data_IF_630709702977
#
_entry.id   IF_630709702977
#
_cell.length_a   1.000
_cell.length_b   1.000
_cell.length_c   1.000
_cell.angle_alpha   90.00
_cell.angle_beta   90.00
_cell.angle_gamma   90.00
#
_symmetry.space_group_name_H-M   'P 1'
#
loop_
_entity.id
_entity.type
_entity.pdbx_description
1 polymer ?
#
# COMPACT_ATOMS: atom_id res chain seq x y z
N UNK A 1 1.08 5.14 -27.46
CA UNK A 1 0.73 6.11 -26.20
C UNK A 1 2.25 7.03 -26.03
N UNK A 2 2.29 7.92 -26.39
CA UNK A 2 3.71 8.79 -26.27
C UNK A 2 4.02 9.71 -25.30
N UNK A 3 5.22 9.83 -25.22
CA UNK A 3 5.67 9.57 -23.27
C UNK A 3 5.48 11.23 -23.11
N UNK A 4 5.16 12.03 -23.67
CA UNK A 4 4.28 13.02 -23.15
C UNK A 4 3.15 13.29 -21.91
N UNK A 5 2.81 11.96 -21.82
CA UNK A 5 1.83 11.60 -21.26
C UNK A 5 2.01 11.34 -19.31
N UNK A 6 3.42 11.22 -19.06
CA UNK A 6 3.19 10.54 -17.75
C UNK A 6 4.56 11.58 -17.17
N UNK A 7 4.43 12.98 -17.17
CA UNK A 7 5.60 14.14 -16.67
C UNK A 7 5.30 14.41 -15.55
N UNK A 8 3.85 13.54 -14.48
CA UNK A 8 3.34 14.42 -13.45
C UNK A 8 3.73 12.70 -12.57
N UNK A 9 3.88 11.52 -12.88
CA UNK A 9 3.80 10.93 -12.93
C UNK A 9 5.78 10.30 -12.42
N UNK A 10 6.44 10.82 -13.55
CA UNK A 10 7.92 10.69 -13.41
C UNK A 10 8.57 11.87 -12.15
N UNK A 11 7.90 12.99 -12.12
CA UNK A 11 7.99 13.73 -11.13
C UNK A 11 7.87 13.09 -9.26
N UNK A 12 6.75 12.52 -9.24
CA UNK A 12 6.52 11.61 -7.89
C UNK A 12 6.78 10.39 -7.52
N UNK A 13 7.57 9.57 -8.94
CA UNK A 13 8.38 8.59 -8.48
C UNK A 13 9.93 9.04 -8.68
N UNK A 14 10.56 10.52 -8.77
CA UNK A 14 11.55 10.64 -8.62
C UNK A 14 11.91 11.38 -7.42
N UNK A 15 10.28 12.07 -6.79
CA UNK A 15 10.36 12.29 -5.54
C UNK A 15 10.12 11.07 -4.22
N UNK A 16 10.16 10.16 -5.05
CA UNK A 16 9.91 8.92 -3.83
C UNK A 16 11.60 8.22 -3.80
N UNK A 17 11.95 8.02 -4.74
CA UNK A 17 13.43 7.53 -5.04
C UNK A 17 14.31 8.03 -4.23
N UNK A 18 14.14 9.79 -3.95
CA UNK A 18 15.17 10.65 -3.08
C UNK A 18 14.76 10.37 -1.73
N UNK A 19 13.38 10.11 -1.16
CA UNK A 19 13.27 10.06 0.04
C UNK A 19 12.77 8.77 0.87
N UNK A 20 12.40 7.75 -0.12
CA UNK A 20 12.45 6.16 0.64
C UNK A 20 13.65 5.07 -0.07
N UNK A 21 13.81 4.58 0.68
CA UNK A 21 14.98 3.76 1.07
C UNK A 21 14.37 2.73 -0.21
N UNK A 22 15.70 2.00 -1.29
CA UNK A 22 14.87 0.98 -2.45
C UNK A 22 14.07 -0.39 -1.68
N UNK A 23 14.91 -0.65 -0.19
CA UNK A 23 14.11 -1.77 0.41
C UNK A 23 12.67 -1.76 0.80
N UNK A 24 12.43 -0.49 0.68
CA UNK A 24 10.53 -0.54 0.76
C UNK A 24 9.87 -0.02 -0.62
N UNK A 25 10.57 0.38 -1.37
CA UNK A 25 9.69 0.63 -2.69
C UNK A 25 9.75 -0.76 -3.37
N UNK A 26 10.79 -1.63 -3.30
CA UNK A 26 10.88 -3.47 -3.87
C UNK A 26 9.83 -3.99 -3.50
N UNK A 27 9.23 -3.62 -2.59
CA UNK A 27 7.70 -4.20 -2.19
C UNK A 27 6.43 -3.87 -2.83
N UNK A 28 6.52 -2.89 -3.17
CA UNK A 28 5.53 -2.48 -3.98
C UNK A 28 4.83 -3.66 -5.12
N UNK A 29 5.49 -3.88 -5.36
CA UNK A 29 4.86 -4.97 -6.72
C UNK A 29 4.33 -5.80 -6.19
N UNK A 30 4.41 -6.51 -5.40
CA UNK A 30 4.08 -7.72 -4.48
C UNK A 30 2.71 -7.34 -3.80
N UNK A 31 3.01 -5.58 -3.04
CA UNK A 31 1.89 -5.70 -2.37
C UNK A 31 0.59 -5.05 -3.28
N UNK A 32 0.99 -4.69 -4.69
CA UNK A 32 -0.62 -4.59 -5.58
C UNK A 32 -1.27 -5.55 -5.41
N UNK A 33 -1.32 -6.79 -5.55
CA UNK A 33 -1.66 -7.39 -5.35
C UNK A 33 -2.67 -8.17 -4.32
N UNK A 34 -2.12 -7.16 -2.81
CA UNK A 34 -2.88 -7.57 -1.50
C UNK A 34 -3.38 -6.08 -1.40
N UNK A 35 -2.92 -5.04 -1.93
CA UNK A 35 -3.48 -3.96 -1.25
C UNK A 35 -5.19 -3.88 -1.82
N UNK A 36 -5.24 -3.12 -0.68
CA UNK A 36 -6.88 -3.11 -1.02
C UNK A 36 -7.76 -2.66 -2.56
N UNK A 37 -8.45 -2.88 -2.99
CA UNK A 37 -9.13 -2.75 -4.13
C UNK A 37 -8.91 -1.13 -4.69
N UNK A 38 -9.22 -0.32 -3.85
CA UNK A 38 -9.27 1.48 -3.41
C UNK A 38 -7.93 1.94 -4.10
N UNK A 39 -7.06 1.39 -3.51
CA UNK A 39 -5.82 1.84 -3.37
C UNK A 39 -4.86 1.34 -4.74
N UNK A 40 -5.05 0.49 -5.71
CA UNK A 40 -4.40 -0.56 -6.17
C UNK A 40 -3.81 0.46 -7.56
N UNK A 41 -4.47 2.01 -8.14
CA UNK A 41 -4.11 2.25 -9.09
C UNK A 41 -3.30 3.86 -8.51
N UNK A 42 -3.47 3.95 -7.28
CA UNK A 42 -2.49 4.90 -6.70
C UNK A 42 -1.31 4.71 -6.51
N UNK A 43 -0.38 6.25 -6.78
CA UNK A 43 1.05 5.93 -6.80
C UNK A 43 1.44 5.60 -5.51
N UNK A 44 2.57 4.95 -4.73
CA UNK A 44 2.56 5.25 -3.20
C UNK A 44 2.70 5.93 -2.88
N UNK A 45 2.90 6.88 -2.90
CA UNK A 45 3.00 8.22 -2.07
C UNK A 45 2.35 8.86 -2.21
N UNK A 46 0.97 8.75 -3.22
CA UNK A 46 -0.54 8.86 -2.67
C UNK A 46 -1.44 8.34 -2.16
N UNK A 47 -1.10 6.83 -1.81
CA UNK A 47 -1.96 6.01 -1.53
C UNK A 47 -0.96 6.54 0.49
N UNK A 48 0.41 6.57 0.51
CA UNK A 48 0.93 6.98 2.02
C UNK A 48 -0.09 8.57 2.35
N UNK A 49 -0.14 9.29 1.18
CA UNK A 49 -0.79 10.66 1.96
C UNK A 49 -2.10 9.95 2.83
N UNK A 50 -2.55 9.46 2.15
CA UNK A 50 -4.38 9.08 2.00
C UNK A 50 -3.96 8.21 3.57
N UNK A 51 -2.84 7.50 3.63
CA UNK A 51 -3.16 6.78 4.64
C UNK A 51 -2.49 7.52 6.28
N UNK A 52 -1.54 8.61 5.76
CA UNK A 52 -1.54 9.61 6.67
C UNK A 52 -2.30 10.65 7.23
N UNK A 53 -3.70 10.74 6.57
CA UNK A 53 -4.83 11.35 6.71
C UNK A 53 -5.58 10.36 7.82
N UNK A 54 -5.83 9.38 7.28
CA UNK A 54 -6.10 8.53 7.80
C UNK A 54 -5.73 7.84 9.74
N UNK A 55 -4.42 7.92 9.56
CA UNK A 55 -4.05 7.95 10.46
C UNK A 55 -4.37 9.21 11.77
N UNK A 56 -3.92 10.57 11.09
CA UNK A 56 -4.28 11.28 12.14
C UNK A 56 -5.89 11.36 12.57
N UNK A 57 -7.18 11.23 11.72
CA UNK A 57 -8.29 11.41 12.02
C UNK A 57 -8.18 9.98 12.96
N UNK A 58 -7.44 8.54 12.93
CA UNK A 58 -8.09 7.85 13.33
C UNK A 58 -7.06 8.26 15.11
N UNK A 59 -6.12 8.79 15.53
CA UNK A 59 -5.62 9.17 16.57
C UNK A 59 -6.20 10.01 17.18
N UNK A 60 -7.08 11.14 16.75
CA UNK A 60 -7.40 12.23 16.83
C UNK A 60 -8.61 11.63 17.95
N UNK A 61 -9.53 10.74 17.20
CA UNK A 61 -10.75 10.00 17.82
C UNK A 61 -10.36 9.21 18.34
N UNK A 62 -9.73 8.14 18.52
CA UNK A 62 -9.02 7.51 19.83
C UNK A 62 -8.59 8.33 21.28
N UNK A 63 -7.80 9.52 20.52
CA UNK A 63 -7.60 10.19 21.48
C UNK A 63 -8.89 10.81 22.45
N UNK A 64 -9.88 11.64 21.66
CA UNK A 64 -11.04 11.88 22.14
C UNK A 64 -11.93 10.76 22.98
N UNK A 65 -11.69 9.55 22.36
CA UNK A 65 -13.08 8.20 23.62
C UNK A 65 -11.90 7.80 24.84
N UNK A 66 -10.40 7.92 24.62
CA UNK A 66 -10.20 6.94 25.73
C UNK A 66 -9.13 7.98 26.75
N UNK A 67 -8.73 8.90 26.37
CA UNK A 67 -7.71 10.02 27.13
C UNK A 67 -8.45 11.54 27.48
N UNK A 68 -8.62 12.26 26.74
CA UNK A 68 -9.76 13.80 26.90
C UNK A 68 -10.08 13.72 25.99
N UNK A 69 -11.61 13.76 26.27
CA UNK A 69 -12.69 14.04 24.95
C UNK A 69 -12.47 15.39 24.41
N UNK A 70 -11.92 16.78 25.18
CA UNK A 70 -11.77 18.43 24.15
C UNK A 70 -10.72 18.74 23.78
N UNK A 71 -9.32 17.87 24.21
CA UNK A 71 -7.86 18.23 23.62
C UNK A 71 -7.82 17.81 22.12
N UNK A 72 -8.85 16.16 21.87
CA UNK A 72 -8.04 15.63 20.57
C UNK A 72 -8.11 16.59 19.60
N UNK A 73 -8.78 17.95 19.20
CA UNK A 73 -8.47 17.99 17.69
C UNK A 73 -7.81 19.47 17.77
N UNK A 74 -6.76 19.74 19.41
CA UNK A 74 -5.95 20.86 19.36
C UNK A 74 -4.39 19.97 18.97
N UNK A 75 -4.85 18.24 19.28
CA UNK A 75 -3.46 17.79 18.94
C UNK A 75 -2.19 18.14 17.56
N UNK A 76 -1.08 18.53 18.00
CA UNK A 76 -0.83 18.31 16.97
C UNK A 76 0.09 16.82 16.37
N UNK A 77 -0.34 16.11 15.61
CA UNK A 77 -0.24 14.88 14.90
C UNK A 77 0.64 14.90 13.06
N UNK A 78 1.28 14.22 12.95
CA UNK A 78 2.17 14.41 11.92
C UNK A 78 3.01 15.74 11.64
N UNK A 79 3.25 16.11 12.60
CA UNK A 79 4.34 17.07 12.81
C UNK A 79 5.69 17.36 12.05
N UNK A 80 6.09 15.84 11.91
CA UNK A 80 7.32 15.71 11.44
C UNK A 80 7.34 15.32 9.90
N UNK A 81 5.83 15.09 9.25
CA UNK A 81 5.99 14.53 8.22
C UNK A 81 6.02 15.25 6.87
N UNK A 82 6.98 15.04 6.02
CA UNK A 82 7.42 15.69 5.27
C UNK A 82 8.04 15.13 3.97
N UNK A 83 7.36 15.22 3.13
CA UNK A 83 7.47 14.32 1.16
C UNK A 83 8.35 15.04 0.38
N UNK A 84 9.04 15.94 0.75
CA UNK A 84 10.31 16.16 -0.39
C UNK A 84 11.65 15.85 0.59
N UNK A 85 11.57 15.37 1.83
CA UNK A 85 12.88 15.39 2.50
C UNK A 85 12.78 13.88 3.06
N UNK A 86 13.60 12.99 3.41
CA UNK A 86 14.06 11.86 4.15
C UNK A 86 14.39 12.20 5.52
N UNK A 87 13.13 11.70 6.19
CA UNK A 87 13.04 11.96 7.81
C UNK A 87 11.98 10.38 8.08
N UNK A 88 12.47 10.05 9.30
CA UNK A 88 11.99 8.73 9.94
C UNK A 88 10.54 8.57 9.84
N UNK A 89 9.70 9.93 10.32
CA UNK A 89 7.99 9.54 10.05
C UNK A 89 7.62 9.16 8.90
N UNK A 90 8.12 9.48 7.46
CA UNK A 90 7.65 9.71 6.39
C UNK A 90 7.94 7.83 6.33
N UNK A 91 9.39 7.19 6.29
CA UNK A 91 9.38 5.91 6.69
C UNK A 91 8.47 5.15 7.62
N UNK A 92 8.09 5.68 8.32
CA UNK A 92 7.49 4.69 9.38
C UNK A 92 5.82 4.79 8.83
N UNK A 93 5.14 5.85 8.22
CA UNK A 93 3.91 5.70 7.79
C UNK A 93 3.67 5.08 6.35
N UNK A 94 5.15 4.94 5.76
CA UNK A 94 5.32 4.15 4.69
C UNK A 94 5.61 2.62 4.43
N UNK A 95 6.09 2.07 6.37
CA UNK A 95 5.68 0.82 6.55
C UNK A 95 4.41 0.36 7.17
N UNK A 96 4.21 1.33 7.52
CA UNK A 96 2.50 1.15 8.46
C UNK A 96 1.51 0.65 7.46
N UNK A 97 1.80 1.97 6.31
CA UNK A 97 0.61 1.47 4.95
C UNK A 97 0.44 0.36 4.35
N UNK A 98 2.18 -0.19 3.96
CA UNK A 98 2.74 -1.29 3.27
C UNK A 98 2.33 -2.54 4.24
N UNK A 99 2.25 -2.49 5.72
CA UNK A 99 1.46 -3.60 6.79
C UNK A 99 -0.27 -3.41 6.30
N UNK A 100 -0.81 -2.00 6.54
CA UNK A 100 -2.38 -2.61 6.34
C UNK A 100 -2.52 -3.17 4.62
N UNK A 101 -1.81 -2.52 3.71
CA UNK A 101 -1.96 -3.21 2.25
C UNK A 101 -1.74 -4.95 1.98
N UNK A 102 -0.63 -5.24 2.79
CA UNK A 102 -0.52 -6.58 3.30
C UNK A 102 -1.77 -7.46 3.55
N UNK A 103 -2.53 -6.75 4.20
CA UNK A 103 -4.10 -7.57 4.65
C UNK A 103 -5.11 -7.39 4.05
N UNK A 104 -5.12 -6.33 3.02
CA UNK A 104 -6.11 -6.43 2.09
C UNK A 104 -6.99 -5.27 2.70
N UNK A 105 -6.73 -4.33 3.75
CA UNK A 105 -7.46 -3.45 4.66
C UNK A 105 -7.49 -2.16 4.06
N UNK A 106 -9.13 -2.03 4.11
CA UNK A 106 -9.03 -0.46 3.90
C UNK A 106 -8.26 0.14 5.05
N UNK A 107 -7.63 1.29 4.72
CA UNK A 107 -6.96 2.07 5.93
C UNK A 107 -7.45 2.44 7.44
N UNK A 108 -8.67 2.55 7.32
CA UNK A 108 -9.59 3.12 8.31
C UNK A 108 -10.13 1.79 9.09
N UNK A 109 -10.30 0.68 8.29
CA UNK A 109 -10.63 -0.38 8.92
C UNK A 109 -9.14 -0.94 9.98
N UNK A 110 -8.26 -1.02 9.41
CA UNK A 110 -6.74 -1.50 9.81
C UNK A 110 -6.49 -0.59 10.86
N UNK A 111 -6.69 0.89 10.29
CA UNK A 111 -6.47 1.82 12.30
C UNK A 111 -7.09 1.54 13.23
N UNK A 112 -8.73 1.25 13.04
CA UNK A 112 -9.57 0.94 13.80
C UNK A 112 -9.47 -0.30 14.42
N UNK A 113 -8.63 -1.26 13.68
CA UNK A 113 -8.11 -2.20 14.75
C UNK A 113 -6.58 -2.21 15.49
N UNK A 114 -6.30 -1.94 14.46
CA UNK A 114 -4.29 -1.28 15.42
C UNK A 114 -4.43 -0.76 16.86
N UNK A 115 -5.38 0.63 16.73
CA UNK A 115 -6.01 1.46 17.86
C UNK A 115 -6.60 0.84 18.85
N UNK A 116 -7.64 0.24 18.72
CA UNK A 116 -8.41 -1.12 19.81
C UNK A 116 -7.44 -1.77 20.28
N UNK A 117 -6.62 -2.50 19.20
CA UNK A 117 -5.96 -3.11 20.10
C UNK A 117 -4.57 -2.80 21.14
N UNK A 118 -4.16 -1.63 20.92
CA UNK A 118 -3.22 -0.53 21.74
C UNK A 118 -3.76 -0.43 23.10
N UNK A 119 -5.09 -0.11 22.75
CA UNK A 119 -5.96 0.36 24.13
C UNK A 119 -6.30 -0.69 24.65
N UNK A 120 -6.93 -1.60 24.25
CA UNK A 120 -7.36 -3.21 25.04
C UNK A 120 -6.06 -3.33 25.74
N UNK A 121 -4.70 -3.02 25.68
CA UNK A 121 -3.51 -3.88 26.47
C UNK A 121 -2.88 -2.33 26.80
N UNK A 122 -3.55 -1.18 27.76
CA UNK A 122 -3.78 -0.28 28.68
C UNK A 122 -2.28 0.06 28.34
N UNK A 123 -1.97 0.64 26.85
CA UNK A 123 -0.94 1.66 26.70
C UNK A 123 -1.22 2.94 26.58
N UNK A 124 -0.14 3.50 27.55
CA UNK A 124 0.02 4.91 28.30
C UNK A 124 -0.12 5.92 27.44
N UNK A 125 0.36 4.88 25.79
CA UNK A 125 0.50 6.30 24.99
C UNK A 125 -0.34 5.36 23.60
N UNK A 126 -0.96 6.35 22.91
CA UNK A 126 -1.71 6.11 21.31
C UNK A 126 -0.01 5.38 20.33
N UNK A 127 -0.45 4.25 20.04
CA UNK A 127 0.78 3.85 18.88
C UNK A 127 0.88 4.43 17.92
N UNK A 128 2.28 5.06 17.57
CA UNK A 128 3.45 5.62 16.91
C UNK A 128 3.01 4.58 15.46
N UNK A 129 3.27 5.23 14.03
CA UNK A 129 3.33 4.22 13.14
C UNK A 129 3.83 2.97 12.92
N UNK A 130 4.85 3.08 13.50
CA UNK A 130 5.93 1.88 13.44
C UNK A 130 5.70 0.87 14.46
N UNK A 131 4.43 1.41 15.76
CA UNK A 131 3.87 0.40 16.48
C UNK A 131 2.30 0.19 16.23
N UNK A 132 1.41 0.08 14.70
CA UNK A 132 0.89 -0.08 14.80
C UNK A 132 0.78 -1.96 14.16
N UNK A 133 1.37 -2.39 14.08
CA UNK A 133 1.48 -3.54 13.49
C UNK A 133 2.17 -4.45 14.66
N UNK A 134 2.17 -5.69 14.56
CA UNK A 134 2.72 -6.95 15.78
C UNK A 134 4.05 -6.83 16.14
N UNK A 135 4.35 -6.84 17.01
CA UNK A 135 5.83 -6.95 17.47
C UNK A 135 6.13 -8.34 18.61
N UNK A 136 7.76 -9.05 18.08
CA UNK A 136 7.76 -10.27 18.61
C UNK A 136 7.21 -10.48 20.09
N UNK A 137 6.73 -10.04 20.64
CA UNK A 137 5.98 -9.92 22.25
C UNK A 137 4.85 -10.17 22.18
N UNK A 138 4.04 -9.38 20.91
CA UNK A 138 2.56 -9.93 21.16
C UNK A 138 2.31 -10.50 19.42
N UNK A 139 3.04 -10.72 18.85
CA UNK A 139 3.03 -11.48 17.27
C UNK A 139 1.25 -12.37 17.36
N UNK A 140 1.03 -13.42 18.24
CA UNK A 140 0.02 -14.09 18.30
C UNK A 140 -0.87 -13.86 18.62
N UNK A 141 -0.91 -12.85 19.64
CA UNK A 141 -2.37 -12.52 20.19
C UNK A 141 -2.64 -11.28 18.92
N UNK A 142 -1.93 -10.74 18.22
CA UNK A 142 -2.29 -9.28 17.42
C UNK A 142 -3.02 -10.04 16.47
N UNK A 143 -2.16 -11.26 16.03
CA UNK A 143 -2.74 -12.32 14.45
C UNK A 143 -4.07 -12.64 14.96
N UNK A 144 -4.14 -13.11 15.91
CA UNK A 144 -5.45 -13.65 16.66
C UNK A 144 -6.33 -13.13 16.84
N UNK A 145 -6.13 -11.98 17.68
CA UNK A 145 -7.54 -10.73 17.41
C UNK A 145 -7.88 -10.12 15.98
N UNK A 146 -6.76 -10.21 15.15
CA UNK A 146 -7.20 -10.11 13.58
C UNK A 146 -7.58 -10.49 13.13
N UNK A 147 -7.74 -11.89 13.01
CA UNK A 147 -8.53 -13.05 12.52
C UNK A 147 -9.80 -12.78 13.01
N UNK A 148 -10.01 -12.58 14.03
CA UNK A 148 -11.84 -12.63 15.07
C UNK A 148 -12.38 -11.15 14.62
N UNK A 149 -11.62 -9.97 13.90
CA UNK A 149 -12.13 -8.52 13.71
C UNK A 149 -12.15 -8.68 12.24
N UNK A 150 -11.23 -9.36 11.00
CA UNK A 150 -11.27 -9.17 9.73
C UNK A 150 -11.91 -10.35 9.33
N UNK A 151 -13.44 -11.04 9.18
CA UNK A 151 -14.15 -11.80 8.97
C UNK A 151 -13.86 -11.90 7.50
N UNK A 152 -14.37 -13.11 6.91
CA UNK A 152 -15.11 -12.97 5.36
C UNK A 152 -15.90 -12.14 5.26
N UNK A 153 -17.19 -11.49 6.15
CA UNK A 153 -18.31 -11.17 6.12
C UNK A 153 -17.94 -9.35 6.34
N UNK A 154 -16.97 -9.58 7.00
CA UNK A 154 -16.70 -7.75 7.31
C UNK A 154 -16.02 -7.37 6.04
N UNK A 155 -14.98 -8.02 5.32
CA UNK A 155 -14.58 -8.06 4.30
C UNK A 155 -15.28 -8.07 2.80
N UNK A 156 -16.26 -9.14 2.67
CA UNK A 156 -17.75 -8.50 1.79
C UNK A 156 -18.03 -7.50 1.96
N UNK A 157 -18.72 -6.93 3.48
CA UNK A 157 -19.09 -5.90 3.09
C UNK A 157 -18.21 -4.53 3.20
N UNK A 158 -17.11 -4.56 3.53
CA UNK A 158 -16.19 -3.69 2.87
C UNK A 158 -16.15 -3.52 1.06
N UNK A 159 -16.38 -5.15 0.75
CA UNK A 159 -15.96 -4.77 -0.88
C UNK A 159 -17.54 -4.28 -1.68
N UNK A 160 -18.39 -4.01 -0.51
CA UNK A 160 -19.86 -3.98 -0.94
C UNK A 160 -20.19 -1.98 -1.15
N UNK A 161 -19.42 -1.67 -0.01
CA UNK A 161 -19.59 -0.77 0.40
C UNK A 161 -18.13 0.57 -0.12
N UNK A 162 -17.45 -0.46 -1.23
CA UNK A 162 -16.36 0.01 -2.06
C UNK A 162 -17.07 1.47 -3.07
N UNK A 163 -16.75 2.50 -2.80
CA UNK A 163 -17.33 2.97 -4.41
C UNK A 163 -17.00 2.57 -5.15
N UNK A 164 -17.59 2.66 -6.47
CA UNK A 164 -17.86 2.48 -7.77
C UNK A 164 -16.66 3.16 -8.44
N UNK A 165 -15.60 2.20 -8.98
CA UNK A 165 -14.20 2.60 -9.46
C UNK A 165 -14.60 2.37 -10.89
N UNK A 166 -14.32 3.00 -12.35
CA UNK A 166 -14.18 2.61 -13.57
C UNK A 166 -13.13 1.94 -13.86
N UNK A 167 -12.02 1.83 -13.08
CA UNK A 167 -10.80 1.13 -13.45
C UNK A 167 -11.07 -0.32 -13.59
N UNK A 168 -12.19 -1.10 -12.81
CA UNK A 168 -12.89 -2.47 -12.71
C UNK A 168 -13.98 -2.48 -13.70
N UNK A 169 -14.03 -1.61 -14.42
CA UNK A 169 -15.26 -1.63 -15.51
C UNK A 169 -14.89 -2.72 -16.37
N UNK A 170 -15.46 -3.62 -16.90
CA UNK A 170 -15.15 -4.94 -18.08
C UNK A 170 -15.16 -3.98 -19.27
N UNK A 171 -15.87 -2.84 -19.55
CA UNK A 171 -15.61 -1.76 -20.96
C UNK A 171 -14.26 -1.27 -20.77
N UNK A 172 -13.44 -1.47 -19.85
CA UNK A 172 -12.23 -0.63 -19.61
C UNK A 172 -11.50 -1.82 -19.09
N UNK A 173 -11.63 -3.27 -19.27
CA UNK A 173 -10.76 -4.14 -19.02
C UNK A 173 -9.35 -4.67 -19.59
N UNK A 174 -8.23 -3.86 -19.33
CA UNK A 174 -6.78 -4.44 -19.96
C UNK A 174 -6.38 -5.76 -18.93
N UNK A 175 -6.58 -6.55 -18.83
CA UNK A 175 -6.06 -7.30 -18.40
C UNK A 175 -5.25 -7.16 -17.08
N UNK A 176 -4.85 -5.95 -16.60
CA UNK A 176 -3.98 -5.71 -15.32
C UNK A 176 -4.47 -6.21 -14.45
N UNK A 177 -2.79 -6.66 -13.66
CA UNK A 177 -2.98 -7.24 -12.54
C UNK A 177 -3.76 -6.99 -11.41
N UNK A 178 -3.87 -5.87 -11.14
CA UNK A 178 -4.70 -5.10 -10.16
C UNK A 178 -6.43 -5.95 -10.75
N UNK A 179 -6.91 -5.73 -11.70
CA UNK A 179 -8.15 -5.74 -12.61
C UNK A 179 -8.66 -7.53 -12.15
N UNK A 180 -8.10 -8.01 -12.72
CA UNK A 180 -7.69 -9.72 -12.59
C UNK A 180 -7.89 -10.38 -11.16
N UNK A 181 -6.95 -9.50 -10.09
CA UNK A 181 -7.50 -9.63 -8.79
C UNK A 181 -8.41 -9.04 -7.99
N UNK A 182 -8.76 -7.89 -8.73
CA UNK A 182 -10.37 -7.70 -7.90
C UNK A 182 -11.41 -8.34 -8.51
N UNK A 183 -11.71 -8.90 -9.54
CA UNK A 183 -12.61 -10.21 -10.12
C UNK A 183 -12.49 -11.27 -9.23
N UNK A 184 -11.21 -11.85 -9.30
CA UNK A 184 -11.34 -13.11 -8.11
C UNK A 184 -11.42 -12.74 -6.63
N UNK A 185 -10.82 -11.38 -6.12
CA UNK A 185 -11.41 -11.30 -4.79
C UNK A 185 -12.96 -11.23 -4.53
N UNK A 186 -13.95 -10.71 -5.59
CA UNK A 186 -15.13 -10.89 -5.50
C UNK A 186 -15.62 -11.65 -5.94
N UNK A 187 -15.02 -12.86 -6.81
CA UNK A 187 -15.57 -14.41 -6.74
C UNK A 187 -15.37 -15.17 -5.29
N UNK A 188 -14.25 -14.78 -4.91
CA UNK A 188 -13.48 -15.14 -3.64
C UNK A 188 -14.82 -14.91 -2.57
N UNK A 189 -14.99 -13.31 -2.41
CA UNK A 189 -16.18 -13.17 -1.67
C UNK A 189 -17.35 -13.70 -1.40
N UNK A 190 -18.31 -14.04 -2.47
CA UNK A 190 -19.15 -15.01 -2.84
C UNK A 190 -19.24 -16.21 -2.33
N UNK A 191 -18.08 -17.30 -2.80
CA UNK A 191 -18.27 -18.15 -2.44
C UNK A 191 -18.31 -18.82 -1.00
N UNK A 192 -17.65 -17.96 0.05
CA UNK A 192 -17.80 -18.03 1.78
C UNK A 192 -19.37 -17.54 1.73
N UNK A 193 -20.32 -17.48 1.26
CA UNK A 193 -21.55 -16.50 1.35
C UNK A 193 -23.02 -17.48 1.49
N UNK A 194 -23.08 -17.43 2.36
CA UNK A 194 -25.09 -18.26 2.27
C UNK A 194 -26.15 -16.53 1.85
N UNK A 195 -25.59 -15.83 1.76
CA UNK A 195 -25.81 -14.61 0.98
C UNK A 195 -26.62 -15.07 -0.29
N UNK A 196 -28.09 -14.23 -0.69
CA UNK A 196 -28.46 -14.13 -1.80
C UNK A 196 -27.64 -13.55 -2.94
N UNK A 197 -27.28 -14.49 -3.69
CA UNK A 197 -26.77 -14.61 -5.45
C UNK A 197 -27.60 -13.10 -6.14
N UNK A 198 -28.63 -13.24 -6.02
CA UNK A 198 -29.36 -11.99 -6.42
C UNK A 198 -28.49 -10.85 -6.35
N UNK A 199 -28.49 -10.26 -4.99
CA UNK A 199 -27.47 -9.31 -4.48
C UNK A 199 -26.65 -8.74 -5.21
N UNK A 200 -25.56 -10.10 -5.32
CA UNK A 200 -24.37 -10.17 -5.67
C UNK A 200 -24.21 -10.04 -7.46
N UNK A 201 -25.38 -10.82 -7.77
CA UNK A 201 -25.21 -10.45 -9.48
C UNK A 201 -26.15 -8.70 -10.24
N UNK A 202 -27.24 -8.34 -9.26
CA UNK A 202 -27.45 -7.36 -9.14
C UNK A 202 -26.42 -5.94 -9.35
N UNK A 203 -25.44 -6.00 -8.06
CA UNK A 203 -24.50 -4.94 -7.74
C UNK A 203 -23.33 -5.45 -9.26
N UNK A 204 -22.67 -6.55 -8.88
CA UNK A 204 -21.11 -6.94 -9.67
C UNK A 204 -21.60 -7.05 -11.33
N UNK A 205 -22.46 -8.02 -11.55
CA UNK A 205 -22.55 -7.67 -13.02
C UNK A 205 -23.30 -7.24 -13.59
N UNK A 206 -24.46 -6.61 -13.16
CA UNK A 206 -25.49 -5.97 -14.07
C UNK A 206 -25.60 -4.20 -14.14
N UNK A 207 -25.45 -3.79 -12.51
CA UNK A 207 -24.86 -2.44 -12.01
C UNK A 207 -23.67 -1.78 -12.48
N UNK A 208 -22.56 -2.26 -11.68
CA UNK A 208 -21.16 -1.79 -12.34
C UNK A 208 -20.55 -2.84 -13.33
N UNK A 209 -21.35 -3.30 -13.91
CA UNK A 209 -20.20 -4.09 -14.66
C UNK A 209 -18.69 -4.87 -14.29
N UNK A 210 -18.56 -5.30 -13.45
CA UNK A 210 -17.19 -5.80 -12.73
C UNK A 210 -16.96 -6.94 -13.43
N UNK A 211 -18.08 -7.45 -13.37
CA UNK A 211 -18.37 -9.55 -13.48
C UNK A 211 -18.97 -9.57 -14.59
N UNK A 212 -18.46 -10.31 -15.53
CA UNK A 212 -19.35 -11.21 -16.76
C UNK A 212 -20.02 -12.63 -16.32
N UNK A 213 -20.93 -12.42 -16.54
CA UNK A 213 -21.85 -13.88 -16.00
C UNK A 213 -20.79 -14.84 -16.34
N UNK A 214 -20.15 -15.05 -17.43
CA UNK A 214 -19.32 -15.89 -17.32
C UNK A 214 -18.44 -16.28 -16.19
N UNK A 215 -17.45 -15.20 -15.90
CA UNK A 215 -17.05 -15.17 -14.77
C UNK A 215 -17.49 -15.44 -12.91
N UNK A 216 -19.04 -16.32 -13.12
CA UNK A 216 -19.82 -16.57 -12.00
C UNK A 216 -20.10 -17.40 -12.23
N UNK A 217 -19.53 -18.54 -12.89
CA UNK A 217 -20.09 -19.54 -13.92
C UNK A 217 -19.51 -20.72 -12.83
N UNK A 218 -18.42 -20.42 -11.50
CA UNK A 218 -18.53 -21.05 -10.31
C UNK A 218 -19.51 -21.33 -9.50
N UNK A 219 -20.76 -20.56 -9.34
CA UNK A 219 -21.90 -21.33 -8.84
C UNK A 219 -22.91 -21.87 -9.54
N UNK A 220 -22.43 -22.03 -10.80
CA UNK A 220 -23.21 -22.47 -11.84
C UNK A 220 -23.96 -21.80 -12.97
N UNK A 221 -24.12 -21.90 -14.02
CA UNK A 221 -24.06 -20.88 -15.44
C UNK A 221 -25.50 -21.13 -15.21
N UNK A 222 -26.18 -22.02 -15.30
CA UNK A 222 -28.08 -21.73 -14.90
C UNK A 222 -28.32 -20.67 -14.18
N UNK A 223 -27.83 -21.09 -12.74
CA UNK A 223 -28.36 -20.24 -11.41
C UNK A 223 -28.11 -18.81 -11.30
N UNK A 224 -26.76 -18.81 -12.40
CA UNK A 224 -26.00 -17.24 -12.70
C UNK A 224 -27.19 -16.60 -13.42
N UNK A 225 -27.72 -17.94 -14.65
CA UNK A 225 -28.94 -16.64 -15.43
C UNK A 225 -29.98 -16.78 -14.73
N UNK A 226 -30.75 -17.47 -14.30
CA UNK A 226 -31.63 -17.48 -13.47
C UNK A 226 -31.77 -16.57 -12.39
N UNK A 227 -31.11 -16.16 -11.76
CA UNK A 227 -30.70 -14.73 -10.94
C UNK A 227 -30.59 -13.54 -11.84
N UNK A 228 -29.68 -13.75 -12.58
CA UNK A 228 -30.00 -12.45 -13.82
C UNK A 228 -30.96 -11.98 -14.15
N UNK A 229 -32.33 -13.02 -14.75
CA UNK A 229 -33.35 -13.01 -15.00
C UNK A 229 -34.81 -12.74 -13.93
N UNK A 230 -34.23 -13.14 -12.49
CA UNK A 230 -34.81 -12.31 -11.27
C UNK A 230 -34.49 -10.51 -11.12
N UNK A 231 -33.22 -10.38 -11.48
CA UNK A 231 -33.08 -9.18 -11.04
C UNK A 231 -33.79 -8.18 -11.84
N UNK A 232 -33.71 -8.37 -13.21
CA UNK A 232 -33.82 -7.61 -14.19
C UNK A 232 -35.48 -7.63 -14.50
N UNK A 233 -36.06 -8.84 -13.83
CA UNK A 233 -37.53 -8.84 -13.78
C UNK A 233 -38.29 -7.67 -12.92
N UNK A 234 -37.38 -8.12 -11.36
CA UNK A 234 -37.96 -7.25 -10.01
C UNK A 234 -36.75 -6.28 -9.80
N UNK A 235 -35.99 -6.02 -9.65
CA UNK A 235 -35.52 -4.86 -8.95
C UNK A 235 -34.93 -3.95 -10.64
N UNK A 236 -35.39 -2.73 -9.99
CA UNK A 236 -34.86 -1.17 -11.02
C UNK A 236 -33.89 -1.01 -10.49
N UNK A 237 -32.79 -1.51 -11.35
CA UNK A 237 -31.15 -1.78 -11.44
C UNK A 237 -30.45 -0.59 -11.73
N UNK A 238 -30.29 0.32 -10.97
CA UNK A 238 -29.74 1.58 -11.60
C UNK A 238 -28.28 1.60 -11.89
N UNK A 239 -27.79 1.28 -12.93
CA UNK A 239 -26.64 1.05 -14.14
C UNK A 239 -26.38 2.15 -13.70
N UNK A 240 -25.11 1.91 -12.85
CA UNK A 240 -23.88 2.58 -12.87
C UNK A 240 -23.16 3.13 -14.52
N UNK A 241 -22.98 4.29 -15.03
CA UNK A 241 -22.46 4.99 -15.92
C UNK A 241 -21.26 5.33 -15.10
N UNK A 242 -19.93 4.53 -15.81
CA UNK A 242 -18.80 4.36 -15.74
C UNK A 242 -18.11 5.63 -16.78
N UNK A 243 -17.48 6.87 -16.08
CA UNK A 243 -16.66 7.37 -16.94
C UNK A 243 -15.64 6.98 -17.74
N UNK A 244 -15.02 7.29 -19.30
CA UNK A 244 -13.95 7.06 -19.83
C UNK A 244 -12.56 7.14 -18.97
N UNK A 245 -11.49 6.01 -18.69
CA UNK A 245 -10.45 6.36 -17.90
C UNK A 245 -9.33 7.44 -18.57
N UNK A 246 -8.72 8.21 -17.77
CA UNK A 246 -7.82 9.48 -18.28
C UNK A 246 -6.55 8.60 -18.32
N UNK A 247 -5.56 9.30 -19.06
CA UNK A 247 -4.52 8.13 -19.54
C UNK A 247 -3.51 7.78 -17.79
N UNK A 248 -3.95 8.70 -16.98
CA UNK A 248 -3.30 7.75 -15.95
C UNK A 248 -3.59 7.38 -14.62
N UNK A 249 -5.18 6.85 -15.30
CA UNK A 249 -6.25 6.13 -14.04
C UNK A 249 -6.03 4.67 -14.04
N UNK A 250 -5.25 3.99 -15.25
CA UNK A 250 -5.36 2.88 -14.99
C UNK A 250 -3.41 2.61 -14.90
N UNK A 251 -2.93 3.48 -14.47
CA UNK A 251 -1.98 3.51 -13.98
C UNK A 251 -1.54 2.53 -12.35
N UNK A 252 -0.99 1.45 -12.51
CA UNK A 252 -1.00 0.57 -11.28
C UNK A 252 0.13 0.90 -10.19
N UNK A 253 0.03 1.04 -9.24
CA UNK A 253 0.30 1.20 -7.79
C UNK A 253 1.92 1.48 -7.88
N UNK A 254 2.28 0.39 -8.87
CA UNK A 254 4.03 0.11 -9.12
C UNK A 254 4.48 0.36 -10.75
N UNK A 255 3.72 0.75 -11.15
CA UNK A 255 4.25 1.17 -12.24
C UNK A 255 5.06 2.58 -12.04
N UNK A 256 5.64 2.01 -13.35
CA UNK A 256 7.29 2.79 -13.31
C UNK A 256 8.41 3.33 -11.94
N UNK A 257 7.95 2.26 -11.05
CA UNK A 257 8.68 2.90 -9.44
C UNK A 257 10.09 1.92 -9.80
N UNK A 258 10.77 2.79 -9.52
CA UNK A 258 12.64 1.77 -9.86
C UNK A 258 12.36 1.17 -8.36
N UNK A 259 13.12 0.32 -8.60
CA UNK A 259 13.37 -0.91 -7.69
C UNK A 259 12.44 -1.91 -7.62
N UNK A 260 11.18 -1.72 -7.52
CA UNK A 260 10.11 -2.66 -7.71
C UNK A 260 9.81 -4.13 -8.10
N UNK A 261 10.89 -4.17 -9.31
CA UNK A 261 11.25 -5.16 -10.29
C UNK A 261 12.16 -5.95 -9.10
N UNK A 262 12.83 -5.66 -8.29
CA UNK A 262 13.77 -6.19 -7.29
C UNK A 262 13.13 -6.89 -6.06
N UNK A 263 11.41 -7.11 -6.22
CA UNK A 263 10.62 -7.73 -4.89
C UNK A 263 12.06 -9.03 -4.43
N UNK A 264 12.23 -8.92 -3.22
CA UNK A 264 13.36 -9.96 -2.88
C UNK A 264 11.91 -10.81 -1.65
N UNK A 265 11.73 -11.76 -2.40
CA UNK A 265 11.20 -12.95 -1.47
C UNK A 265 11.33 -14.56 -2.39
N UNK A 266 12.81 -14.35 -2.50
CA UNK A 266 13.24 -15.94 -2.54
C UNK A 266 12.75 -17.17 -1.81
N UNK A 267 12.69 -16.23 -0.36
CA UNK A 267 12.04 -16.95 0.78
C UNK A 267 11.01 -17.68 1.12
N UNK A 268 9.72 -16.72 0.24
CA UNK A 268 8.53 -16.56 0.19
C UNK A 268 8.16 -16.97 -1.10
N UNK A 269 8.38 -17.64 -1.77
CA UNK A 269 8.14 -18.95 -3.57
C UNK A 269 6.54 -18.55 -3.51
N UNK A 270 5.83 -18.10 -2.82
CA UNK A 270 4.31 -18.28 -3.12
C UNK A 270 3.77 -16.53 -3.74
N UNK A 271 4.55 -15.61 -3.59
CA UNK A 271 4.44 -14.51 -3.83
C UNK A 271 5.52 -14.08 -5.17
N UNK A 272 5.53 -14.59 -6.18
CA UNK A 272 5.99 -13.86 -7.62
C UNK A 272 5.32 -12.54 -7.59
N UNK A 273 6.51 -11.64 -8.25
CA UNK A 273 5.40 -9.95 -8.34
C UNK A 273 4.97 -10.26 -10.35
N UNK A 274 3.72 -9.31 -10.06
CA UNK A 274 3.02 -9.66 -11.15
C UNK A 274 3.36 -9.53 -12.76
N UNK A 275 4.37 -8.55 -12.76
CA UNK A 275 5.72 -8.07 -13.70
C UNK A 275 5.92 -8.92 -14.76
N UNK A 276 5.59 -10.26 -14.53
CA UNK A 276 6.49 -11.13 -15.71
C UNK A 276 4.85 -11.50 -16.38
N UNK A 277 3.69 -11.12 -15.88
CA UNK A 277 2.50 -11.22 -16.58
C UNK A 277 1.50 -10.00 -17.06
N UNK A 278 2.39 -9.17 -16.52
CA UNK A 278 1.97 -7.65 -16.79
C UNK A 278 1.88 -6.99 -18.27
N UNK A 279 0.61 -6.95 -18.54
CA UNK A 279 0.62 -5.93 -20.43
C UNK A 279 0.87 -4.95 -20.22
N UNK A 280 1.14 -3.66 -19.37
CA UNK A 280 2.34 -3.20 -19.04
C UNK A 280 3.35 -3.00 -18.72
N UNK A 281 4.42 -4.23 -18.99
CA UNK A 281 5.78 -4.13 -18.19
C UNK A 281 6.75 -3.78 -19.36
N UNK A 282 6.42 -3.29 -20.71
CA UNK A 282 7.81 -2.74 -21.40
C UNK A 282 7.25 -1.10 -21.00
N UNK A 283 6.02 -0.74 -21.26
CA UNK A 283 6.19 0.73 -20.82
C UNK A 283 6.71 1.47 -19.43
N UNK A 284 6.02 0.02 -18.54
CA UNK A 284 6.93 0.42 -17.23
C UNK A 284 7.99 0.04 -17.31
N UNK A 285 8.86 -0.39 -17.90
CA UNK A 285 10.60 -0.35 -18.00
C UNK A 285 10.78 0.93 -18.50
N UNK A 286 10.30 1.38 -19.76
CA UNK A 286 10.46 2.67 -20.32
C UNK A 286 10.53 3.77 -19.54
N UNK A 287 9.09 3.91 -18.55
CA UNK A 287 8.47 5.29 -17.53
C UNK A 287 10.35 4.96 -16.17
N UNK A 288 10.10 3.93 -15.78
CA UNK A 288 11.06 3.61 -15.02
C UNK A 288 12.80 3.90 -15.16
N UNK A 289 13.16 3.71 -16.47
CA UNK A 289 14.63 4.27 -16.61
C UNK A 289 14.50 5.40 -17.22
N UNK A 290 13.31 6.09 -17.13
CA UNK A 290 13.12 7.84 -17.58
C UNK A 290 13.36 8.25 -16.06
N UNK A 291 12.91 7.78 -15.16
CA UNK A 291 12.59 8.36 -13.34
C UNK A 291 13.92 8.07 -12.97
N UNK A 292 14.35 7.19 -12.86
CA UNK A 292 16.48 6.94 -13.09
C UNK A 292 16.91 7.68 -13.36
N UNK A 293 16.79 8.26 -15.11
CA UNK A 293 17.72 9.57 -15.99
C UNK A 293 16.93 10.76 -15.19
N UNK A 294 15.74 10.59 -14.64
CA UNK A 294 15.66 12.15 -14.20
C UNK A 294 16.37 12.19 -12.96
N UNK A 295 16.36 11.38 -11.83
CA UNK A 295 16.90 11.63 -10.60
C UNK A 295 18.57 11.46 -10.77
N UNK A 296 19.28 11.01 -11.49
CA UNK A 296 20.45 11.12 -11.89
C UNK A 296 21.07 12.17 -12.34
N UNK A 297 19.95 12.88 -13.50
CA UNK A 297 20.50 14.27 -13.78
C UNK A 297 20.27 15.18 -12.80
N UNK A 298 19.06 15.18 -11.83
CA UNK A 298 19.18 16.08 -10.86
C UNK A 298 19.87 15.85 -9.33
N UNK A 299 20.52 14.85 -9.09
CA UNK A 299 21.35 14.19 -7.82
C UNK A 299 22.92 13.50 -8.54
N UNK A 300 23.02 13.23 -9.41
CA UNK A 300 24.38 12.82 -9.62
C UNK A 300 24.22 11.42 -9.16
N UNK A 301 23.31 11.06 -8.71
CA UNK A 301 22.79 9.31 -8.44
C UNK A 301 21.72 8.93 -8.56
N UNK A 302 21.60 7.51 -8.84
CA UNK A 302 20.25 7.02 -9.22
C UNK A 302 19.89 6.00 -7.89
N UNK A 303 20.53 6.06 -6.71
CA UNK A 303 20.33 5.38 -5.69
C UNK A 303 20.66 6.92 -4.47
N UNK A 304 19.98 7.68 -4.64
CA UNK A 304 20.91 9.11 -3.75
C UNK A 304 20.56 8.48 -2.11
N UNK A 305 20.05 7.65 -1.45
CA UNK A 305 19.94 7.54 0.06
C UNK A 305 20.75 6.56 0.49
N UNK A 306 21.05 5.07 -0.68
CA UNK A 306 21.96 4.11 -0.22
C UNK A 306 23.70 5.07 -0.60
N UNK A 307 23.43 6.03 -1.41
CA UNK A 307 24.97 6.37 -1.48
C UNK A 307 25.64 7.56 -0.67
N UNK A 308 24.21 8.33 -0.14
CA UNK A 308 24.28 8.97 1.11
C UNK A 308 24.81 8.25 2.89
N UNK A 309 24.13 6.91 3.21
CA UNK A 309 24.14 5.88 4.09
C UNK A 309 25.59 5.77 3.98
N UNK A 310 25.95 5.01 2.33
CA UNK A 310 27.59 4.49 2.53
C UNK A 310 28.32 5.48 2.91
N UNK A 311 28.42 6.84 2.23
CA UNK A 311 29.04 8.01 3.04
C UNK A 311 29.56 8.57 4.17
N UNK A 312 28.24 8.72 5.19
CA UNK A 312 28.00 8.42 6.40
C UNK A 312 28.97 7.34 7.04
N UNK A 313 28.55 6.21 6.70
CA UNK A 313 29.53 5.20 7.05
C UNK A 313 30.93 5.18 7.19
N UNK A 314 31.51 5.68 5.96
CA UNK A 314 32.79 6.06 5.34
C UNK A 314 33.66 7.09 6.28
N UNK A 315 32.87 7.89 6.62
CA UNK A 315 33.03 8.99 7.28
C UNK A 315 33.25 8.98 8.93
N UNK A 316 32.42 8.16 9.45
CA UNK A 316 32.06 7.33 10.77
C UNK A 316 33.79 6.95 10.51
N UNK A 317 33.96 5.89 10.00
CA UNK A 317 34.93 5.08 10.15
C UNK A 317 36.61 5.34 9.94
N UNK A 318 36.02 6.57 9.12
CA UNK A 318 37.46 7.39 9.06
C UNK A 318 38.02 8.55 10.27
N UNK A 319 36.79 9.13 10.70
CA UNK A 319 37.15 9.70 11.93
C UNK A 319 37.35 9.12 12.91
N UNK A 320 36.94 7.48 13.14
CA UNK A 320 37.22 6.63 14.22
C UNK A 320 39.03 6.04 13.86
N UNK A 321 39.37 6.41 12.93
CA UNK A 321 40.33 5.21 12.54
C UNK A 321 41.67 6.67 12.78
N UNK A 322 40.97 7.85 12.23
CA UNK A 322 41.64 8.99 12.94
C UNK A 322 42.00 8.93 14.45
N UNK A 323 41.25 8.93 15.03
CA UNK A 323 41.01 9.10 16.62
C UNK A 323 42.04 7.96 16.91
N UNK A 324 42.00 6.54 16.88
CA UNK A 324 43.01 5.55 16.76
C UNK A 324 44.20 5.90 16.93
N UNK A 325 44.48 6.56 15.81
CA UNK A 325 46.23 6.77 15.75
C UNK A 325 46.24 7.52 16.24
N UNK A 326 45.78 8.98 16.23
CA UNK A 326 46.33 9.96 17.40
C UNK A 326 46.21 9.35 18.82
N UNK A 327 45.50 8.64 19.89
CA UNK A 327 45.43 8.05 20.56
C UNK A 327 46.65 7.02 21.05
N UNK A 328 46.80 6.50 19.68
CA UNK A 328 48.39 5.08 19.64
C UNK A 328 49.17 5.76 19.54
N UNK A 329 49.80 7.58 18.78
CA UNK A 329 50.36 8.03 19.07
C UNK A 329 50.59 8.71 20.12
N UNK A 330 50.07 9.37 21.19
CA UNK A 330 49.98 9.90 22.59
C UNK A 330 50.37 8.85 23.67
N UNK A 331 49.98 7.55 23.53
CA UNK A 331 50.63 6.21 24.05
C UNK A 331 52.21 6.14 23.81
N UNK A 332 52.23 6.04 22.54
CA UNK A 332 54.04 6.11 22.49
C UNK A 332 54.86 7.29 22.75
N UNK A 333 54.11 8.33 23.02
CA UNK A 333 54.56 9.36 23.72
C UNK A 333 55.04 9.35 25.25
N UNK A 334 54.55 8.52 25.95
CA UNK A 334 54.32 8.71 27.34
C UNK A 334 55.76 8.04 27.68
N UNK A 335 56.52 8.66 28.64
CA UNK A 335 58.20 8.27 28.83
C UNK A 335 57.76 7.06 29.66
N UNK A 336 58.01 5.72 29.51
CA UNK A 336 57.73 5.03 31.10
C UNK A 336 58.36 5.05 31.90
N UNK A 337 57.72 5.25 32.96
CA UNK A 337 58.19 5.76 34.27
C UNK A 337 58.88 4.47 34.68
N UNK A 338 60.23 5.01 34.83
CA UNK A 338 61.45 3.66 35.23
C UNK A 338 61.29 3.96 37.17
#
# INVERSE_FOLDING_TARGET
MTLMNYSARINRLSRIVKVIPREHRAAEAVLLLKKWPAYRFLDPLRATEIFKDKYVEAYKNAYKANIDRNAGEQIKIATGYKTWTQNSYLTQMWTARQAADMLSMPYETYLEFAFNFALARNRRHLPQPNQLGPNPKTRDAWFGKLEDFWTGDRRRLALTRMRPMTQYALIHDQGLPAQTRFRQELTEAEEGSSSALDGFIARNVLALGYLSREQCSHVGAEVVSLAAERVERSFDVVLHKHERPGPGDLLQSCFGLPGAEDSLDEEEPRFKPPCLSCPVRAACTELRDEVVASVLAKIGSAEPIADHRKRVVRDRVARFRSKRKIAAAEQEGQPRAG
#
